data_IF_103566615627
#
_entry.id   IF_103566615627
#
_cell.length_a   1.000
_cell.length_b   1.000
_cell.length_c   1.000
_cell.angle_alpha   90.00
_cell.angle_beta   90.00
_cell.angle_gamma   90.00
#
_symmetry.space_group_name_H-M   'P 1'
#
loop_
_entity.id
_entity.type
_entity.pdbx_description
1 polymer ?
#
# COMPACT_ATOMS: atom_id res chain seq x y z
N UNK A 1 -4.26 -2.24 -22.90
CA UNK A 1 -2.97 -1.71 -22.11
C UNK A 1 -2.27 -0.89 -23.01
N UNK A 2 -2.18 -0.93 -24.26
CA UNK A 2 -1.85 0.01 -25.45
C UNK A 2 -2.85 1.65 -24.85
N UNK A 3 -1.91 2.69 -24.85
CA UNK A 3 -2.48 3.79 -24.46
C UNK A 3 -3.12 4.33 -26.24
N UNK A 4 -4.29 3.81 -26.95
CA UNK A 4 -4.61 4.23 -28.31
C UNK A 4 -5.10 5.57 -28.48
N UNK A 5 -5.00 6.24 -27.35
CA UNK A 5 -5.32 7.64 -27.78
C UNK A 5 -4.18 8.58 -27.99
N UNK A 6 -3.14 7.92 -27.45
CA UNK A 6 -1.73 8.82 -27.48
C UNK A 6 -0.54 8.11 -28.44
N UNK A 7 -0.03 9.14 -29.40
CA UNK A 7 1.25 8.29 -29.70
C UNK A 7 2.61 7.77 -29.22
N UNK A 8 3.02 6.78 -29.25
CA UNK A 8 3.99 6.03 -28.51
C UNK A 8 4.85 6.69 -28.44
N UNK A 9 5.67 6.89 -27.10
CA UNK A 9 6.72 7.81 -26.55
C UNK A 9 7.91 6.90 -26.87
N UNK A 10 8.67 6.38 -27.88
CA UNK A 10 9.90 5.44 -27.67
C UNK A 10 10.89 5.91 -27.89
N UNK A 11 11.95 6.62 -27.20
CA UNK A 11 13.38 7.33 -27.60
C UNK A 11 14.58 6.47 -27.98
N UNK A 12 14.27 5.77 -27.58
CA UNK A 12 14.95 4.04 -27.88
C UNK A 12 14.49 2.35 -27.77
N UNK A 13 13.53 2.52 -27.74
CA UNK A 13 13.22 1.23 -26.96
C UNK A 13 12.76 0.30 -28.60
N UNK A 14 13.40 -0.74 -28.72
CA UNK A 14 13.52 -1.51 -29.79
C UNK A 14 13.22 -3.13 -29.18
N UNK A 15 12.74 -3.90 -29.90
CA UNK A 15 12.83 -5.05 -30.00
C UNK A 15 12.30 -6.20 -28.70
N UNK A 16 12.03 -7.11 -28.18
CA UNK A 16 11.56 -7.56 -27.10
C UNK A 16 10.96 -9.18 -28.09
N UNK A 17 10.63 -10.19 -26.78
CA UNK A 17 9.62 -11.38 -27.36
C UNK A 17 8.51 -10.61 -27.70
N UNK A 18 8.07 -11.57 -28.41
CA UNK A 18 6.39 -10.46 -28.71
C UNK A 18 6.08 -9.55 -29.05
N UNK A 19 6.98 -8.64 -29.48
CA UNK A 19 6.88 -7.48 -30.16
C UNK A 19 5.83 -7.87 -31.28
N UNK A 20 4.99 -6.82 -31.16
CA UNK A 20 3.72 -6.80 -32.20
C UNK A 20 3.48 -5.38 -33.00
N UNK A 21 4.30 -4.11 -32.37
CA UNK A 21 3.88 -3.40 -33.31
C UNK A 21 4.86 -3.12 -34.18
N UNK A 22 5.26 -2.12 -34.95
CA UNK A 22 6.27 -1.75 -36.22
C UNK A 22 7.34 -1.74 -35.64
N UNK A 23 7.79 -2.06 -34.08
CA UNK A 23 9.11 -1.68 -33.52
C UNK A 23 9.97 -0.61 -33.56
N UNK A 24 9.15 0.58 -33.91
CA UNK A 24 10.03 1.41 -34.35
C UNK A 24 10.50 1.78 -36.15
N UNK A 25 10.39 0.39 -37.02
CA UNK A 25 10.80 0.77 -38.24
C UNK A 25 12.73 1.19 -38.37
N UNK A 26 12.16 1.95 -39.40
CA UNK A 26 13.82 2.64 -39.93
C UNK A 26 14.72 3.40 -39.06
N UNK A 27 13.90 4.37 -38.03
CA UNK A 27 13.77 5.22 -36.68
C UNK A 27 15.25 4.97 -36.43
N UNK A 28 16.65 5.65 -36.14
CA UNK A 28 17.57 5.73 -35.25
C UNK A 28 17.24 5.00 -34.40
N UNK A 29 18.06 4.51 -33.52
CA UNK A 29 17.81 3.65 -31.95
C UNK A 29 18.88 4.04 -31.13
N UNK A 30 19.41 5.25 -31.46
CA UNK A 30 19.81 5.64 -30.51
C UNK A 30 19.85 7.31 -30.26
N UNK A 31 20.13 7.78 -28.91
CA UNK A 31 20.37 9.14 -28.86
C UNK A 31 21.04 9.91 -28.02
N UNK A 32 21.98 11.31 -27.77
CA UNK A 32 21.46 12.06 -29.47
C UNK A 32 21.97 11.29 -30.49
N UNK A 33 21.65 12.04 -31.61
CA UNK A 33 22.14 11.45 -33.06
C UNK A 33 21.64 12.75 -33.92
N UNK A 34 22.32 13.07 -35.23
CA UNK A 34 22.73 13.63 -36.28
C UNK A 34 20.67 13.56 -37.07
N UNK A 35 20.73 12.03 -36.99
CA UNK A 35 19.40 12.49 -38.46
C UNK A 35 17.74 12.79 -37.57
N UNK A 36 17.44 13.23 -38.59
CA UNK A 36 15.97 14.15 -38.50
C UNK A 36 14.79 13.11 -37.60
N UNK A 37 14.94 13.02 -36.62
CA UNK A 37 14.22 12.26 -35.33
C UNK A 37 12.60 13.01 -35.67
N UNK A 38 11.48 12.35 -35.34
CA UNK A 38 10.03 12.84 -35.25
C UNK A 38 10.25 12.99 -33.47
N UNK A 39 9.33 13.97 -33.44
CA UNK A 39 9.36 14.39 -32.08
C UNK A 39 9.30 12.85 -30.41
N UNK A 40 8.16 12.58 -31.13
CA UNK A 40 7.93 11.04 -30.39
C UNK A 40 8.88 10.13 -30.15
N UNK A 41 10.58 10.18 -30.73
CA UNK A 41 11.71 9.48 -30.43
C UNK A 41 12.50 10.45 -29.90
N UNK A 42 12.16 11.69 -29.32
CA UNK A 42 12.92 12.26 -28.83
C UNK A 42 12.73 13.22 -26.94
N UNK A 43 13.72 12.30 -26.30
CA UNK A 43 13.09 13.41 -25.08
C UNK A 43 12.52 14.56 -24.40
N UNK A 44 11.40 14.75 -24.21
CA UNK A 44 10.46 15.75 -24.01
C UNK A 44 10.94 16.05 -22.73
N UNK A 45 11.26 17.77 -22.74
CA UNK A 45 11.75 18.07 -21.34
C UNK A 45 10.53 18.93 -20.91
N UNK A 46 9.30 18.85 -21.37
CA UNK A 46 8.14 19.63 -20.85
C UNK A 46 7.59 18.43 -19.99
N UNK A 47 8.34 17.09 -19.99
CA UNK A 47 7.52 16.10 -18.84
C UNK A 47 8.71 15.40 -17.78
N UNK A 48 9.54 16.57 -17.69
CA UNK A 48 10.46 16.28 -16.41
C UNK A 48 10.11 16.38 -15.38
N UNK A 49 10.46 15.64 -14.33
CA UNK A 49 9.64 15.51 -13.04
C UNK A 49 9.75 16.99 -12.46
N UNK A 50 8.91 16.97 -11.69
CA UNK A 50 9.19 18.16 -10.55
C UNK A 50 10.21 17.93 -9.65
N UNK A 51 11.23 18.79 -9.02
CA UNK A 51 12.07 18.55 -8.62
C UNK A 51 12.00 19.05 -7.24
N UNK A 52 12.07 17.60 -5.73
CA UNK A 52 12.26 17.75 -4.91
C UNK A 52 13.38 18.24 -3.84
N UNK A 53 13.02 19.28 -3.10
CA UNK A 53 13.88 19.26 -2.26
C UNK A 53 13.68 18.42 -1.06
N UNK A 54 14.95 17.52 -0.63
CA UNK A 54 15.70 16.70 0.11
C UNK A 54 16.24 17.11 1.41
N UNK A 55 16.46 16.82 2.86
CA UNK A 55 17.58 16.95 3.31
C UNK A 55 17.83 15.80 4.52
N UNK A 56 19.01 15.31 5.04
CA UNK A 56 19.12 14.37 5.91
C UNK A 56 20.72 13.20 5.05
N UNK A 57 20.80 12.63 5.66
CA UNK A 57 21.51 11.46 5.14
C UNK A 57 20.74 10.25 4.84
N UNK A 58 21.54 9.46 3.59
CA UNK A 58 21.53 8.48 2.83
C UNK A 58 22.29 6.85 3.76
N UNK A 59 20.95 6.53 4.23
CA UNK A 59 21.04 6.02 5.26
C UNK A 59 19.62 4.67 5.21
N UNK A 60 20.10 3.36 5.50
CA UNK A 60 18.63 2.92 5.77
C UNK A 60 18.12 3.15 7.48
N UNK A 61 17.74 4.11 7.31
CA UNK A 61 16.60 4.91 8.62
C UNK A 61 15.66 4.00 8.85
N UNK A 62 15.07 3.58 10.46
CA UNK A 62 14.09 2.91 10.86
C UNK A 62 13.07 4.44 10.09
N UNK A 63 11.96 3.50 10.19
CA UNK A 63 10.51 4.51 9.90
C UNK A 63 10.65 5.69 10.72
N UNK A 64 11.24 6.42 11.13
CA UNK A 64 11.64 7.19 12.35
C UNK A 64 10.69 8.25 13.13
N UNK A 65 9.53 8.26 12.46
CA UNK A 65 8.97 9.01 12.81
C UNK A 65 7.43 8.38 13.80
N UNK A 66 7.52 6.72 14.09
CA UNK A 66 6.83 6.52 14.64
C UNK A 66 7.48 5.40 15.62
N UNK A 67 8.94 5.06 15.87
CA UNK A 67 9.24 4.59 16.78
C UNK A 67 10.03 5.48 18.29
N UNK A 68 9.85 6.91 18.07
CA UNK A 68 10.62 7.31 19.03
C UNK A 68 9.54 8.48 19.44
N UNK A 69 8.24 8.96 18.84
CA UNK A 69 7.78 10.10 18.77
C UNK A 69 6.42 10.37 20.10
N UNK A 70 6.33 11.10 20.61
CA UNK A 70 5.57 11.58 21.64
C UNK A 70 4.17 12.05 20.50
N UNK A 71 2.68 11.60 20.57
CA UNK A 71 2.51 10.60 22.10
C UNK A 71 2.96 9.26 21.52
N UNK A 72 3.00 8.28 22.75
CA UNK A 72 3.32 6.77 22.51
C UNK A 72 2.12 6.35 21.70
N UNK A 73 2.22 5.31 20.78
CA UNK A 73 1.44 4.88 20.10
C UNK A 73 1.02 5.34 19.04
N UNK A 74 1.63 6.77 18.40
CA UNK A 74 1.15 7.66 17.55
C UNK A 74 0.65 6.69 16.44
N UNK A 75 0.88 5.61 15.99
CA UNK A 75 0.42 4.26 15.14
C UNK A 75 -0.86 3.60 14.82
N UNK A 76 -1.70 4.21 16.34
CA UNK A 76 -3.01 3.70 16.56
C UNK A 76 -4.01 5.21 16.78
N UNK A 77 -3.59 5.84 16.39
CA UNK A 77 -4.47 7.60 16.73
C UNK A 77 -5.78 6.92 15.08
N UNK A 78 -5.17 7.06 14.19
CA UNK A 78 -5.97 7.37 12.79
C UNK A 78 -7.25 5.85 12.92
N UNK A 79 -6.56 4.36 13.17
CA UNK A 79 -7.03 3.27 13.70
C UNK A 79 -8.15 3.87 14.54
N UNK A 80 -7.70 4.91 15.94
CA UNK A 80 -9.00 4.94 16.70
C UNK A 80 -9.91 5.85 16.90
N UNK A 81 -9.53 6.97 15.38
CA UNK A 81 -10.59 7.25 15.29
C UNK A 81 -11.18 6.76 14.08
N UNK A 82 -11.27 5.82 13.34
CA UNK A 82 -11.73 5.23 12.62
C UNK A 82 -13.07 4.71 13.22
N UNK A 83 -12.05 3.89 14.33
CA UNK A 83 -13.21 2.84 15.10
C UNK A 83 -14.45 4.20 15.93
N UNK A 84 -13.92 5.16 16.80
CA UNK A 84 -14.35 5.68 17.18
C UNK A 84 -15.65 6.31 16.41
N UNK A 85 -14.96 7.54 15.34
CA UNK A 85 -15.85 8.18 14.68
C UNK A 85 -16.53 7.54 13.14
N UNK A 86 -15.28 6.43 12.75
CA UNK A 86 -15.84 6.35 11.28
C UNK A 86 -16.88 4.80 11.40
N UNK A 87 -17.19 4.34 12.47
CA UNK A 87 -18.02 2.94 12.76
C UNK A 87 -18.72 3.71 13.35
N UNK A 88 -20.31 3.34 13.09
CA UNK A 88 -21.24 2.69 13.98
C UNK A 88 -21.55 1.74 15.02
N UNK A 89 -22.61 1.92 16.00
CA UNK A 89 -22.45 0.34 16.48
C UNK A 89 -22.55 -1.16 16.03
N UNK A 90 -23.18 -0.70 14.48
CA UNK A 90 -23.67 -2.35 13.71
C UNK A 90 -22.37 -2.49 13.05
N UNK A 91 -21.86 -1.34 12.30
CA UNK A 91 -20.41 -1.94 12.12
C UNK A 91 -19.70 -2.35 12.90
N UNK A 92 -19.53 -1.94 13.85
CA UNK A 92 -18.40 -2.38 14.73
C UNK A 92 -18.82 -3.99 15.19
N UNK A 93 -19.65 -4.05 15.47
CA UNK A 93 -20.35 -5.29 15.86
C UNK A 93 -20.30 -6.53 14.72
N UNK A 94 -20.39 -6.27 13.26
CA UNK A 94 -19.63 -6.89 12.21
C UNK A 94 -17.91 -6.98 11.79
N UNK A 95 -17.55 -5.89 12.77
CA UNK A 95 -15.93 -6.22 12.70
C UNK A 95 -15.27 -7.08 13.86
N UNK A 96 -15.90 -6.75 14.62
CA UNK A 96 -15.91 -8.09 15.63
C UNK A 96 -16.42 -9.24 15.21
N UNK A 97 -17.21 -9.73 14.88
CA UNK A 97 -17.60 -10.94 14.32
C UNK A 97 -17.07 -11.33 13.72
N UNK A 98 -16.34 -10.89 12.59
CA UNK A 98 -15.55 -11.24 11.54
C UNK A 98 -14.17 -11.24 11.93
N UNK A 99 -13.45 -10.99 13.00
CA UNK A 99 -12.41 -11.29 13.60
C UNK A 99 -12.43 -12.67 14.44
N UNK A 100 -13.36 -12.56 15.29
CA UNK A 100 -13.92 -13.66 15.90
C UNK A 100 -14.02 -15.25 15.19
N UNK A 101 -14.45 -15.01 14.18
CA UNK A 101 -14.78 -15.98 13.39
C UNK A 101 -13.38 -16.33 12.84
N UNK A 102 -12.46 -15.94 12.39
CA UNK A 102 -11.00 -15.96 11.92
C UNK A 102 -9.95 -16.66 13.13
N UNK A 103 -10.50 -15.93 14.09
CA UNK A 103 -9.28 -16.33 15.32
C UNK A 103 -9.47 -17.72 15.55
N UNK A 104 -10.29 -18.47 15.39
CA UNK A 104 -9.68 -19.88 15.51
C UNK A 104 -9.15 -20.68 14.54
N UNK A 105 -9.00 -20.18 13.29
CA UNK A 105 -7.91 -20.81 12.65
C UNK A 105 -6.44 -20.54 12.88
N UNK A 106 -6.32 -19.72 13.75
CA UNK A 106 -4.57 -19.59 14.58
C UNK A 106 -4.69 -20.23 15.38
N UNK A 107 -3.50 -20.87 15.33
CA UNK A 107 -3.31 -21.99 15.96
C UNK A 107 -2.65 -21.44 17.47
N UNK A 108 -1.64 -20.43 17.44
CA UNK A 108 -0.87 -19.85 18.22
C UNK A 108 -0.94 -18.66 19.12
N UNK A 109 -1.42 -19.53 20.43
CA UNK A 109 -1.77 -17.88 21.24
C UNK A 109 -1.17 -17.02 21.41
N UNK A 110 0.31 -17.12 21.32
CA UNK A 110 1.02 -15.73 21.56
C UNK A 110 0.76 -14.94 20.27
N UNK A 111 0.40 -15.33 19.20
CA UNK A 111 0.08 -14.42 17.76
C UNK A 111 -1.01 -13.90 17.96
N UNK A 112 -2.22 -14.20 18.79
CA UNK A 112 -3.37 -13.92 19.21
C UNK A 112 -2.96 -12.65 20.15
N UNK A 113 -2.75 -12.91 21.07
CA UNK A 113 -2.42 -12.31 21.93
C UNK A 113 -1.91 -10.81 21.70
N UNK A 114 -1.15 -10.95 20.76
CA UNK A 114 0.35 -9.82 20.36
C UNK A 114 -0.67 -8.77 19.47
N UNK A 115 -2.06 -9.66 18.96
CA UNK A 115 -3.12 -8.66 17.90
C UNK A 115 -3.76 -8.04 18.74
N UNK A 116 -4.53 -8.72 20.32
CA UNK A 116 -5.55 -8.48 20.66
C UNK A 116 -4.70 -6.94 22.06
N UNK A 117 -3.04 -7.22 21.96
CA UNK A 117 -2.59 -5.86 22.60
C UNK A 117 -2.63 -4.71 21.60
N UNK A 118 -2.51 -4.99 20.15
CA UNK A 118 -2.64 -3.92 19.16
C UNK A 118 -4.14 -3.51 18.83
N UNK A 119 -4.84 -4.09 19.22
CA UNK A 119 -6.47 -3.33 19.19
C UNK A 119 -7.06 -2.95 20.47
N UNK A 120 -5.88 -3.19 22.01
CA UNK A 120 -6.33 -2.67 22.84
C UNK A 120 -5.63 -1.35 22.77
N UNK A 121 -4.37 -1.03 22.23
CA UNK A 121 -3.88 -0.18 21.93
C UNK A 121 -4.78 1.25 21.04
N UNK A 122 -5.73 0.44 19.95
CA UNK A 122 -6.83 1.52 19.56
C UNK A 122 -7.80 1.69 20.08
N UNK A 123 -8.48 0.88 21.50
CA UNK A 123 -9.57 1.07 22.07
C UNK A 123 -9.74 -0.28 23.29
N UNK A 124 -10.16 -0.17 24.35
CA UNK A 124 -10.40 -1.20 24.81
C UNK A 124 -11.57 -2.07 24.94
N UNK A 125 -12.85 -1.38 24.23
CA UNK A 125 -13.77 -1.81 23.70
C UNK A 125 -13.51 -2.79 22.32
N UNK A 126 -12.60 -2.62 21.76
CA UNK A 126 -12.72 -3.27 20.44
C UNK A 126 -12.08 -5.05 20.80
N UNK A 127 -11.13 -4.71 21.86
CA UNK A 127 -10.71 -5.95 22.32
C UNK A 127 -11.59 -7.15 23.35
N UNK A 128 -12.86 -6.12 24.19
CA UNK A 128 -13.54 -6.80 24.56
C UNK A 128 -15.12 -7.37 23.69
N UNK A 129 -15.43 -6.59 22.50
CA UNK A 129 -16.27 -7.09 21.44
C UNK A 129 -15.66 -8.51 20.71
N UNK A 130 -14.37 -8.46 20.28
CA UNK A 130 -13.62 -9.76 19.98
C UNK A 130 -14.02 -10.58 21.11
N UNK A 131 -13.67 -10.63 21.95
CA UNK A 131 -13.31 -11.68 22.96
C UNK A 131 -14.89 -11.99 23.85
N UNK A 132 -15.88 -11.10 23.41
CA UNK A 132 -17.76 -11.77 23.99
C UNK A 132 -18.06 -12.78 22.68
N UNK A 133 -17.90 -12.23 21.35
CA UNK A 133 -18.42 -13.38 20.22
C UNK A 133 -17.33 -14.60 20.18
N UNK A 134 -15.98 -14.13 20.67
CA UNK A 134 -15.11 -15.56 20.36
C UNK A 134 -15.67 -16.62 21.22
N UNK A 135 -15.71 -16.01 22.58
CA UNK A 135 -16.06 -17.22 23.51
C UNK A 135 -17.49 -17.80 22.84
N UNK A 136 -18.35 -17.28 22.58
CA UNK A 136 -19.55 -17.68 21.79
C UNK A 136 -19.26 -18.72 21.30
N UNK A 137 -18.75 -18.43 19.56
CA UNK A 137 -18.54 -19.40 18.49
C UNK A 137 -17.94 -20.05 19.53
N UNK A 138 -16.79 -19.96 20.22
CA UNK A 138 -16.02 -21.34 20.56
C UNK A 138 -16.97 -22.61 21.51
N UNK A 139 -17.80 -21.97 22.09
CA UNK A 139 -18.64 -22.86 22.48
C UNK A 139 -19.65 -23.65 22.11
N UNK A 140 -20.44 -22.64 20.54
CA UNK A 140 -21.35 -23.48 19.78
C UNK A 140 -20.39 -24.78 19.12
N UNK A 141 -19.40 -24.92 19.32
CA UNK A 141 -18.63 -25.87 17.91
C UNK A 141 -18.48 -26.72 19.17
N UNK A 142 -18.67 -27.00 20.69
CA UNK A 142 -18.31 -27.76 21.36
C UNK A 142 -19.90 -28.78 21.69
#
# INVERSE_FOLDING_TARGET
NCPFMTRQHHPSVRDGRLRCDANGGVEPNYYPNSFSQPPHARPDLTCNEKPVPLQGHLARKSHSRHENQLPPDAEYIQARQFYLHGLNHAQRANLYHNIAKIFPAVSRLDIKLRFLVACYKVHPDYVRGILALYNEISFQQV
#
